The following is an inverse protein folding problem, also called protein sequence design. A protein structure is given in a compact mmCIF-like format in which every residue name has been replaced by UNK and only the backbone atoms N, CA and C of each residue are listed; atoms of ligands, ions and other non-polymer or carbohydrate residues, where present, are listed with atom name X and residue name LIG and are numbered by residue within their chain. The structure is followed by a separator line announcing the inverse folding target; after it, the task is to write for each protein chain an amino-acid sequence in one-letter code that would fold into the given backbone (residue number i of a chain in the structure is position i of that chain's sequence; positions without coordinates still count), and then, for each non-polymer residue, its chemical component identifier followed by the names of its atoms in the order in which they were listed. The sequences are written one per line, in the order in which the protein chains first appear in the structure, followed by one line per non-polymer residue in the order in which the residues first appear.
data_IF_325410658037
#
_entry.id   IF_325410658037
#
_cell.length_a   1.000
_cell.length_b   1.000
_cell.length_c   1.000
_cell.angle_alpha   90.00
_cell.angle_beta   90.00
_cell.angle_gamma   90.00
#
_symmetry.space_group_name_H-M   'P 1'
#
loop_
_entity.id
_entity.type
_entity.pdbx_description
1 polymer ?
#
# COMPACT_ATOMS: atom_id res chain seq x y z
N UNK A 1 -11.47 -34.87 13.65
CA UNK A 1 -11.61 -34.02 15.03
C UNK A 1 -10.11 -33.77 14.65
N UNK A 2 -9.74 -32.35 15.09
CA UNK A 2 -8.54 -31.87 14.62
C UNK A 2 -7.73 -31.41 15.85
N UNK A 3 -6.72 -32.16 16.44
CA UNK A 3 -5.45 -32.62 17.41
C UNK A 3 -5.81 -31.32 18.30
N UNK A 4 -5.43 -30.81 19.45
CA UNK A 4 -5.64 -29.79 20.37
C UNK A 4 -4.28 -29.15 20.24
N UNK A 5 -3.10 -29.96 19.90
CA UNK A 5 -2.15 -29.27 19.09
C UNK A 5 -1.92 -28.21 18.02
N UNK A 6 -2.54 -28.83 17.21
CA UNK A 6 -2.96 -28.43 15.50
C UNK A 6 -3.78 -27.29 15.78
N UNK A 7 -5.13 -27.53 16.70
CA UNK A 7 -6.06 -26.27 16.70
C UNK A 7 -5.25 -25.23 17.48
N UNK A 8 -4.58 -25.56 18.22
CA UNK A 8 -4.36 -24.13 18.89
C UNK A 8 -2.85 -23.95 18.13
N UNK A 9 -2.18 -24.24 16.83
CA UNK A 9 -1.14 -23.63 15.99
C UNK A 9 -2.24 -23.14 15.10
N UNK A 10 -3.17 -23.10 14.42
CA UNK A 10 -4.30 -22.96 13.35
C UNK A 10 -4.47 -21.31 13.87
N UNK A 11 -5.02 -21.36 15.15
CA UNK A 11 -5.74 -20.11 16.13
C UNK A 11 -4.16 -19.21 16.16
N UNK A 12 -3.43 -19.24 16.49
CA UNK A 12 -2.14 -18.47 16.54
C UNK A 12 -1.37 -18.00 15.37
N UNK A 13 -1.78 -18.79 14.28
CA UNK A 13 -1.01 -18.55 12.88
C UNK A 13 -2.77 -17.71 12.12
N UNK A 14 -3.22 -17.81 12.64
CA UNK A 14 -4.85 -16.50 11.90
C UNK A 14 -4.66 -15.51 12.61
N UNK A 15 -4.23 -15.55 14.33
CA UNK A 15 -4.09 -14.13 15.65
C UNK A 15 -3.20 -13.59 14.72
N UNK A 16 -1.86 -14.11 14.22
CA UNK A 16 -0.84 -13.35 13.65
C UNK A 16 -1.25 -12.72 12.17
N UNK A 17 -1.73 -13.63 11.51
CA UNK A 17 -1.90 -13.17 10.38
C UNK A 17 -2.93 -11.68 10.67
N UNK A 18 -4.15 -11.93 10.99
CA UNK A 18 -4.90 -10.68 11.58
C UNK A 18 -3.99 -9.67 12.18
N UNK A 19 -3.03 -9.76 12.95
CA UNK A 19 -2.16 -8.62 13.76
C UNK A 19 -0.94 -8.24 12.15
N UNK A 20 -0.80 -8.84 11.62
CA UNK A 20 0.31 -8.41 10.71
C UNK A 20 -0.47 -7.43 9.41
N UNK A 21 -1.73 -7.74 9.31
CA UNK A 21 -3.18 -7.04 8.29
C UNK A 21 -3.63 -5.71 8.92
N UNK A 22 -3.92 -5.95 10.27
CA UNK A 22 -3.81 -4.38 11.13
C UNK A 22 -2.77 -3.46 11.44
N UNK A 23 -1.20 -3.85 11.96
CA UNK A 23 -0.32 -3.33 11.37
C UNK A 23 0.18 -2.67 10.35
N UNK A 24 0.23 -3.40 9.19
CA UNK A 24 0.17 -2.41 8.16
C UNK A 24 -0.77 -1.62 7.63
N UNK A 25 -2.07 -1.67 7.46
CA UNK A 25 -2.87 -0.70 8.22
C UNK A 25 -3.27 0.37 8.84
N UNK A 26 -2.56 -0.01 10.69
CA UNK A 26 -2.01 1.31 11.01
C UNK A 26 -0.83 2.34 10.43
N UNK A 27 0.02 1.45 9.86
CA UNK A 27 0.92 1.88 9.06
C UNK A 27 0.92 3.16 8.23
N UNK A 28 -0.23 2.59 7.68
CA UNK A 28 -1.14 3.33 6.54
C UNK A 28 -1.51 4.79 6.89
N UNK A 29 -2.34 4.34 8.03
CA UNK A 29 -3.06 5.64 8.93
C UNK A 29 -2.26 6.48 9.02
N UNK A 30 -0.76 6.04 9.23
CA UNK A 30 0.36 7.01 9.93
C UNK A 30 0.61 8.01 8.65
N UNK A 31 1.28 7.01 7.84
CA UNK A 31 1.34 8.02 6.57
C UNK A 31 0.68 8.76 6.12
N UNK A 32 -0.54 8.61 6.34
CA UNK A 32 -2.12 9.18 5.89
C UNK A 32 -2.51 10.44 6.64
N UNK A 33 -1.93 10.85 7.59
CA UNK A 33 -1.74 11.85 9.07
C UNK A 33 -0.55 12.80 8.50
N UNK A 34 -0.15 12.45 7.82
CA UNK A 34 0.50 13.72 7.35
C UNK A 34 0.69 13.65 6.07
N UNK A 35 2.20 14.71 5.66
CA UNK A 35 2.46 15.04 3.93
C UNK A 35 3.10 13.62 3.29
N UNK A 36 3.09 13.55 2.02
CA UNK A 36 3.06 12.16 1.19
C UNK A 36 4.78 12.63 1.11
N UNK A 37 5.29 12.44 1.79
CA UNK A 37 6.94 12.87 1.27
C UNK A 37 7.52 11.21 1.02
N UNK A 38 8.82 11.45 0.29
CA UNK A 38 9.53 9.95 0.40
C UNK A 38 9.82 9.18 0.90
N UNK A 39 10.42 10.64 1.94
CA UNK A 39 11.17 9.76 3.38
C UNK A 39 9.81 8.81 4.62
N UNK A 40 9.00 9.66 4.37
CA UNK A 40 7.86 8.95 4.78
C UNK A 40 7.21 7.27 4.16
N UNK A 41 7.20 7.52 2.62
CA UNK A 41 6.82 6.13 1.88
C UNK A 41 7.69 5.37 1.95
N UNK A 42 9.29 5.50 1.75
CA UNK A 42 9.91 4.32 1.72
C UNK A 42 9.66 3.57 2.75
N UNK A 43 9.98 4.05 3.90
CA UNK A 43 9.55 2.45 4.55
C UNK A 43 8.60 2.14 5.20
N UNK A 44 7.54 2.67 4.58
CA UNK A 44 6.04 2.17 4.04
C UNK A 44 6.43 1.15 3.34
N UNK A 45 6.91 1.16 2.37
CA UNK A 45 6.58 0.62 1.16
C UNK A 45 8.04 -0.86 1.40
N UNK A 46 8.49 -0.79 2.40
CA UNK A 46 9.61 -1.89 2.55
C UNK A 46 8.99 -2.64 3.72
N UNK A 47 7.52 -1.96 4.64
CA UNK A 47 7.47 -2.34 5.69
C UNK A 47 6.42 -3.46 4.63
N UNK A 48 5.34 -3.02 3.68
CA UNK A 48 4.49 -3.69 3.06
C UNK A 48 4.88 -5.10 2.20
N UNK A 49 6.10 -4.95 1.99
CA UNK A 49 6.87 -5.88 1.29
C UNK A 49 7.01 -7.23 2.20
N UNK A 50 7.59 -6.72 3.73
CA UNK A 50 8.08 -7.89 4.15
C UNK A 50 6.53 -8.47 4.97
N UNK A 51 5.69 -7.64 5.12
CA UNK A 51 4.71 -7.84 5.56
C UNK A 51 3.66 -8.58 4.69
N UNK A 52 3.39 -8.70 3.40
CA UNK A 52 2.92 -9.14 2.35
C UNK A 52 3.67 -10.87 2.11
N UNK A 53 5.30 -10.87 2.27
CA UNK A 53 5.94 -12.35 2.25
C UNK A 53 5.44 -12.76 3.68
N UNK A 54 5.43 -12.00 4.73
CA UNK A 54 4.76 -13.23 6.17
C UNK A 54 3.76 -13.32 5.98
N UNK A 55 2.60 -12.98 5.58
CA UNK A 55 1.18 -12.73 5.34
C UNK A 55 1.14 -14.17 4.31
N UNK A 56 1.59 -14.50 3.41
CA UNK A 56 1.81 -15.21 2.41
C UNK A 56 2.50 -17.21 3.00
N UNK A 57 3.11 -16.48 3.79
CA UNK A 57 4.19 -17.79 4.60
C UNK A 57 2.99 -18.17 5.84
N UNK A 58 2.50 -17.37 6.38
CA UNK A 58 1.70 -17.66 7.12
C UNK A 58 0.39 -18.37 6.77
N UNK A 59 -0.16 -17.78 5.61
CA UNK A 59 -1.32 -18.23 4.83
C UNK A 59 -1.47 -19.97 3.76
N UNK A 60 0.30 -20.03 3.69
CA UNK A 60 0.74 -21.58 3.19
C UNK A 60 0.63 -22.23 4.00
N UNK A 61 1.17 -21.78 5.40
CA UNK A 61 1.41 -22.81 6.71
C UNK A 61 -0.40 -23.47 7.38
N UNK A 62 -1.07 -22.56 6.74
CA UNK A 62 -2.52 -22.61 7.12
C UNK A 62 -3.13 -23.45 6.27
N UNK A 63 -2.70 -23.48 5.31
CA UNK A 63 -3.42 -24.44 3.71
C UNK A 63 -2.92 -25.74 4.16
N UNK A 64 -1.42 -25.29 3.99
CA UNK A 64 -0.76 -27.24 4.40
C UNK A 64 -1.02 -27.98 5.82
N UNK A 65 -1.30 -27.12 6.84
CA UNK A 65 -1.96 -27.96 8.27
C UNK A 65 -3.19 -28.14 7.51
N UNK A 66 -4.33 -27.61 7.39
CA UNK A 66 -5.34 -27.90 6.84
C UNK A 66 -5.59 -28.65 6.10
N UNK A 67 -4.51 -28.94 4.91
CA UNK A 67 -4.14 -30.17 3.82
C UNK A 67 -4.21 -31.37 4.76
N UNK A 68 -3.45 -31.66 5.96
CA UNK A 68 -2.75 -32.56 6.03
C UNK A 68 -4.01 -33.22 7.84
N UNK A 69 -4.89 -32.64 8.00
CA UNK A 69 -5.46 -32.44 8.99
C UNK A 69 -6.87 -33.15 8.39
N UNK A 70 -7.04 -32.35 7.34
CA UNK A 70 -8.65 -32.71 6.46
C UNK A 70 -8.10 -33.30 5.40
N UNK A 71 -8.02 -34.27 4.80
CA UNK A 71 -7.32 -34.51 3.28
C UNK A 71 -8.50 -34.98 2.78
N UNK A 72 -8.47 -34.32 1.36
CA UNK A 72 -9.55 -34.01 0.33
C UNK A 72 -10.77 -32.82 0.76
N UNK A 73 -10.46 -31.74 1.79
CA UNK A 73 -10.94 -30.32 1.60
C UNK A 73 -10.04 -29.68 0.46
N UNK A 74 -10.71 -29.10 -0.17
CA UNK A 74 -10.01 -28.14 -1.01
C UNK A 74 -9.15 -26.46 0.04
N UNK A 75 -8.16 -26.58 0.32
CA UNK A 75 -7.35 -25.63 1.00
C UNK A 75 -6.86 -24.93 -0.14
N UNK A 76 -6.78 -24.67 -1.38
CA UNK A 76 -6.64 -23.80 -2.27
C UNK A 76 -7.52 -22.43 -2.20
N UNK A 77 -6.70 -21.36 -2.24
CA UNK A 77 -7.46 -20.23 -1.81
C UNK A 77 -7.81 -19.52 -0.69
N UNK A 78 -7.48 -18.42 -0.16
CA UNK A 78 -8.56 -17.94 0.78
C UNK A 78 -9.93 -17.80 1.08
N UNK A 79 -11.15 -17.48 0.16
CA UNK A 79 -11.97 -18.07 0.44
C UNK A 79 -12.28 -19.69 1.23
N UNK A 80 -11.63 -20.57 0.40
CA UNK A 80 -11.59 -22.22 0.89
C UNK A 80 -11.17 -21.96 2.33
N UNK A 81 -9.87 -21.75 2.19
CA UNK A 81 -8.86 -21.53 3.45
C UNK A 81 -9.84 -20.62 4.33
N UNK A 82 -10.63 -19.97 4.49
CA UNK A 82 -11.04 -19.14 5.76
C UNK A 82 -12.60 -19.78 5.96
N UNK A 83 -13.17 -20.40 4.57
CA UNK A 83 -14.31 -21.28 5.09
C UNK A 83 -14.24 -22.75 6.08
N UNK A 84 -13.10 -23.63 6.03
CA UNK A 84 -12.54 -24.46 6.61
C UNK A 84 -12.22 -23.66 8.23
N UNK A 85 -11.09 -22.90 8.28
CA UNK A 85 -11.28 -22.43 9.37
C UNK A 85 -11.87 -21.88 10.46
N UNK A 86 -12.94 -20.97 9.67
CA UNK A 86 -14.72 -20.98 10.42
C UNK A 86 -15.49 -22.24 10.58
N UNK A 87 -15.60 -23.10 10.11
CA UNK A 87 -16.06 -24.68 10.80
C UNK A 87 -15.04 -25.26 11.59
N UNK A 88 -14.19 -25.59 11.35
CA UNK A 88 -13.00 -26.74 12.21
C UNK A 88 -12.51 -26.01 13.32
N UNK A 89 -12.63 -24.57 13.47
CA UNK A 89 -11.88 -24.22 14.89
C UNK A 89 -12.87 -23.11 16.14
N UNK A 90 -13.33 -23.70 16.82
CA UNK A 90 -14.24 -23.30 17.49
C UNK A 90 -14.53 -21.82 17.91
N UNK A 91 -13.54 -21.23 18.00
CA UNK A 91 -13.50 -19.83 17.48
C UNK A 91 -13.22 -19.18 16.01
N UNK A 92 -13.38 -19.97 14.94
CA UNK A 92 -13.04 -19.60 13.73
C UNK A 92 -14.10 -18.69 13.16
N UNK A 93 -15.23 -18.39 13.19
CA UNK A 93 -16.03 -17.70 12.46
C UNK A 93 -15.82 -16.45 13.17
N UNK A 94 -15.79 -16.12 14.61
CA UNK A 94 -14.80 -15.07 14.91
C UNK A 94 -13.59 -13.97 14.02
N UNK A 95 -12.44 -15.22 14.14
CA UNK A 95 -11.39 -14.91 13.68
C UNK A 95 -11.30 -14.95 12.35
N UNK A 96 -12.11 -15.51 11.73
CA UNK A 96 -12.17 -15.20 10.16
C UNK A 96 -12.88 -13.96 10.06
N UNK A 97 -13.60 -13.75 10.67
CA UNK A 97 -14.47 -11.72 10.39
C UNK A 97 -13.25 -11.22 10.58
N UNK A 98 -12.68 -10.98 11.87
CA UNK A 98 -11.95 -10.51 12.24
C UNK A 98 -10.39 -10.19 11.26
N UNK A 99 -10.12 -10.95 10.57
CA UNK A 99 -9.27 -11.24 9.46
C UNK A 99 -9.51 -10.68 8.67
N UNK A 100 -11.23 -10.60 7.90
CA UNK A 100 -11.66 -10.21 6.65
C UNK A 100 -11.88 -8.89 6.90
N UNK A 101 -12.11 -8.23 8.30
CA UNK A 101 -12.22 -6.44 8.63
C UNK A 101 -10.47 -6.32 8.39
N UNK A 102 -9.58 -7.29 9.04
CA UNK A 102 -8.59 -6.59 8.71
C UNK A 102 -7.63 -6.32 6.88
N UNK A 103 -7.85 -7.41 6.51
CA UNK A 103 -7.57 -7.42 4.77
C UNK A 103 -8.18 -6.42 4.25
N UNK A 104 -9.74 -6.26 4.61
CA UNK A 104 -10.77 -4.79 3.83
C UNK A 104 -9.69 -3.61 4.87
N UNK A 105 -9.36 -3.69 5.79
CA UNK A 105 -8.79 -1.66 6.20
C UNK A 105 -7.54 -1.85 5.44
N UNK A 106 -6.47 -3.03 5.04
CA UNK A 106 -5.56 -2.52 4.46
C UNK A 106 -5.78 -2.32 2.59
N UNK A 107 -6.74 -2.79 2.33
CA UNK A 107 -7.45 -1.98 0.86
C UNK A 107 -7.75 -0.84 0.92
N UNK A 108 -9.07 -1.21 2.06
CA UNK A 108 -9.51 0.58 1.63
C UNK A 108 -8.52 1.48 1.97
N UNK A 109 -7.28 1.46 3.23
CA UNK A 109 -6.06 2.36 3.61
C UNK A 109 -5.01 2.45 2.07
N UNK A 110 -4.90 1.39 1.48
CA UNK A 110 -4.04 1.51 0.14
C UNK A 110 -4.52 2.30 -1.19
N UNK A 111 -5.97 2.16 -0.94
CA UNK A 111 -6.46 2.92 -2.13
C UNK A 111 -6.52 4.36 -1.38
N UNK A 112 -6.48 5.05 -0.55
CA UNK A 112 -6.31 6.01 -0.05
C UNK A 112 -5.15 6.71 0.14
N UNK A 113 -3.75 5.75 0.17
CA UNK A 113 -2.56 6.31 -0.01
C UNK A 113 -2.32 6.79 -1.85
N UNK A 114 -2.71 5.22 -2.25
CA UNK A 114 -2.70 6.34 -3.91
C UNK A 114 -3.48 6.73 -3.83
N UNK A 115 -4.39 7.27 -3.25
CA UNK A 115 -5.33 8.43 -4.10
C UNK A 115 -4.27 10.23 -3.36
N UNK A 116 -4.04 9.70 -2.05
CA UNK A 116 -3.10 11.43 -2.08
C UNK A 116 -1.63 11.45 -2.79
N UNK A 117 -1.06 9.70 -3.04
CA UNK A 117 0.05 10.35 -3.58
C UNK A 117 -0.18 10.76 -5.48
N UNK A 118 -1.43 10.69 -6.01
CA UNK A 118 -1.92 11.02 -6.94
C UNK A 118 -2.20 12.40 -7.12
N UNK A 119 -2.76 12.86 -5.97
CA UNK A 119 -3.34 14.43 -5.66
C UNK A 119 -1.57 15.03 -5.35
N UNK A 120 -0.53 14.67 -4.64
CA UNK A 120 0.51 15.19 -4.45
C UNK A 120 1.28 15.42 -6.05
N UNK A 121 1.41 14.62 -6.70
CA UNK A 121 2.01 14.54 -8.23
C UNK A 121 0.91 15.35 -9.16
N UNK A 122 0.28 15.35 -9.04
CA UNK A 122 -0.97 16.64 -9.92
C UNK A 122 -0.40 17.89 -9.48
N UNK A 123 -0.50 18.13 -7.97
CA UNK A 123 0.38 19.28 -7.77
C UNK A 123 1.38 19.59 -8.01
N UNK A 124 2.56 18.81 -8.11
CA UNK A 124 3.88 19.10 -8.54
C UNK A 124 4.21 19.24 -10.09
N UNK A 125 2.94 18.71 -10.79
CA UNK A 125 3.09 18.62 -12.11
C UNK A 125 2.67 20.31 -12.42
N UNK A 126 1.79 20.64 -11.66
CA UNK A 126 1.52 22.30 -11.64
C UNK A 126 2.42 23.46 -11.68
N UNK A 127 2.71 23.04 -10.11
CA UNK A 127 3.89 23.77 -9.99
C UNK A 127 5.24 23.96 -10.77
N UNK A 128 5.31 22.66 -11.39
CA UNK A 128 6.11 22.53 -12.34
C UNK A 128 5.76 23.35 -13.98
N UNK A 129 4.96 23.51 -14.22
CA UNK A 129 4.54 23.77 -15.30
C UNK A 129 4.46 25.56 -15.16
N UNK A 130 3.94 25.90 -14.04
CA UNK A 130 4.30 27.61 -13.68
C UNK A 130 6.06 27.74 -13.62
N UNK A 131 6.61 27.20 -13.35
CA UNK A 131 8.08 27.52 -13.20
C UNK A 131 8.84 27.52 -14.55
N UNK A 132 8.48 26.36 -15.18
CA UNK A 132 8.79 26.51 -16.90
C UNK A 132 8.15 27.53 -17.52
N UNK A 133 6.77 28.14 -17.21
CA UNK A 133 6.23 29.57 -17.91
C UNK A 133 6.98 30.39 -17.65
N UNK A 134 7.13 30.36 -16.05
CA UNK A 134 7.75 31.85 -15.85
C UNK A 134 9.69 32.05 -16.32
N UNK A 135 10.26 31.25 -16.06
CA UNK A 135 11.45 30.76 -17.04
C UNK A 135 11.42 30.70 -18.44
N UNK A 136 10.04 30.95 -19.54
CA UNK A 136 10.48 31.03 -20.97
C UNK A 136 10.12 32.81 -20.95
N UNK A 137 9.18 33.46 -20.03
CA UNK A 137 9.49 34.40 -20.07
C UNK A 137 10.40 35.14 -19.70
N UNK A 138 11.34 34.88 -19.06
CA UNK A 138 12.81 35.21 -18.59
C UNK A 138 13.57 34.88 -19.60
N UNK A 139 13.33 33.77 -20.50
CA UNK A 139 14.28 33.84 -21.35
C UNK A 139 14.63 34.82 -22.44
N UNK A 140 13.56 35.55 -22.60
CA UNK A 140 13.68 36.97 -23.63
C UNK A 140 14.18 38.50 -23.33
N UNK A 141 14.90 38.11 -21.63
CA UNK A 141 15.53 39.10 -20.63
C UNK A 141 17.20 38.40 -21.08
N UNK A 142 16.93 37.20 -21.26
CA UNK A 142 18.51 36.79 -21.98
C UNK A 142 18.92 36.62 -23.25
N UNK A 143 18.65 37.54 -23.49
CA UNK A 143 19.16 37.61 -24.79
C UNK A 143 20.71 38.52 -24.45
N UNK A 144 21.68 38.30 -24.70
CA UNK A 144 23.37 38.78 -25.25
C UNK A 144 22.59 40.40 -25.76
N UNK A 145 23.23 41.60 -25.19
CA UNK A 145 23.46 42.66 -26.07
C UNK A 145 23.98 42.77 -26.99
N UNK A 146 23.30 41.75 -28.36
CA UNK A 146 24.24 42.10 -29.36
C UNK A 146 23.22 43.78 -29.53
N UNK A 147 24.30 44.92 -29.04
CA UNK A 147 23.87 46.02 -30.34
C UNK A 147 23.68 46.13 -31.50
N UNK A 148 22.61 45.45 -31.67
CA UNK A 148 21.99 45.70 -33.06
C UNK A 148 21.26 46.84 -33.40
N UNK A 149 21.72 47.90 -33.35
CA UNK A 149 22.01 49.26 -34.13
C UNK A 149 20.16 49.75 -34.55
N UNK A 150 19.53 50.30 -33.59
CA UNK A 150 18.48 51.10 -34.00
C UNK A 150 19.17 52.09 -33.60
N UNK A 151 20.03 52.20 -35.36
CA UNK A 151 19.98 53.74 -35.47
C UNK A 151 19.24 53.83 -35.84
N UNK A 152 18.57 55.38 -35.47
CA UNK A 152 17.04 56.02 -36.11
C UNK A 152 18.07 56.80 -37.27
N UNK A 153 17.84 56.35 -38.49
CA UNK A 153 17.94 57.62 -39.44
C UNK A 153 16.52 57.96 -39.79
N UNK A 154 16.43 59.12 -39.04
CA UNK A 154 15.59 59.90 -39.05
C UNK A 154 15.76 61.68 -38.21
N UNK A 155 17.05 61.78 -39.52
CA UNK A 155 17.01 63.80 -39.56
C UNK A 155 17.07 63.87 -41.05
N UNK A 156 15.66 64.93 -40.77
CA UNK A 156 15.41 66.12 -41.67
C UNK A 156 16.10 66.04 -43.38
#
# INVERSE_FOLDING_TARGET
MIAPDVQAFLVQALERLISTHRDLAAAHQEFLAGPPTADRLAPLLDQREVTFALARDLENDLAVTLAEVLPGEATAGLSALAALLARELPEGPRLVEEWRQAVAAVVATDRDVAAVLDQARAQLSEEIKKIRRGASLLKGYLQPDETGSCFIDKIK
#
